data_IF_615891989748
#
_entry.id   IF_615891989748
#
_cell.length_a   1.000
_cell.length_b   1.000
_cell.length_c   1.000
_cell.angle_alpha   90.00
_cell.angle_beta   90.00
_cell.angle_gamma   90.00
#
_symmetry.space_group_name_H-M   'P 1'
#
loop_
_entity.id
_entity.type
_entity.pdbx_description
1 polymer ?
#
# COMPACT_ATOMS: atom_id res chain seq x y z
N UNK A 1 15.17 -10.84 -13.44
CA UNK A 1 14.69 -9.63 -14.96
C UNK A 1 14.66 -9.08 -15.99
N UNK A 2 15.69 -7.49 -15.20
CA UNK A 2 16.36 -6.72 -16.15
C UNK A 2 17.53 -7.56 -16.73
N UNK A 3 18.41 -8.22 -16.14
CA UNK A 3 19.58 -9.44 -16.35
C UNK A 3 18.71 -10.72 -17.64
N UNK A 4 17.59 -11.37 -17.26
CA UNK A 4 17.26 -12.32 -18.34
C UNK A 4 16.66 -11.62 -19.46
N UNK A 5 16.10 -10.40 -19.39
CA UNK A 5 15.59 -9.66 -20.51
C UNK A 5 17.05 -9.40 -21.74
N UNK A 6 17.49 -9.02 -20.99
CA UNK A 6 19.40 -8.70 -21.72
C UNK A 6 19.89 -9.58 -22.29
N UNK A 7 19.37 -10.83 -21.25
CA UNK A 7 20.43 -12.57 -22.14
C UNK A 7 19.43 -12.92 -23.03
N UNK A 8 18.04 -12.65 -23.76
CA UNK A 8 17.41 -12.59 -24.54
C UNK A 8 17.15 -14.41 -24.93
N UNK A 9 17.07 -14.80 -24.23
CA UNK A 9 16.89 -16.41 -24.07
C UNK A 9 15.51 -16.36 -23.12
N UNK A 10 14.86 -17.39 -23.93
CA UNK A 10 14.07 -17.79 -23.17
C UNK A 10 13.88 -18.60 -21.51
N UNK A 11 13.28 -18.00 -20.49
CA UNK A 11 13.84 -18.27 -18.94
C UNK A 11 12.71 -17.63 -18.23
N UNK A 12 12.21 -19.03 -17.89
CA UNK A 12 10.75 -18.83 -16.83
C UNK A 12 11.31 -18.45 -15.29
N UNK A 13 11.11 -17.59 -14.88
CA UNK A 13 11.09 -16.67 -13.43
C UNK A 13 9.76 -16.82 -12.69
N UNK A 14 10.55 -17.71 -11.32
CA UNK A 14 9.54 -17.62 -10.33
C UNK A 14 9.62 -16.64 -9.12
N UNK A 15 8.81 -16.33 -8.74
CA UNK A 15 8.59 -15.69 -7.28
C UNK A 15 7.36 -15.81 -6.27
N UNK A 16 7.58 -16.09 -4.77
CA UNK A 16 7.12 -16.54 -4.06
C UNK A 16 6.61 -15.26 -3.30
N UNK A 17 5.64 -14.29 -3.54
CA UNK A 17 5.32 -12.98 -2.58
C UNK A 17 4.32 -13.20 -1.50
N UNK A 18 4.83 -12.57 -0.53
CA UNK A 18 3.87 -12.53 0.66
C UNK A 18 3.47 -10.73 0.86
N UNK A 19 2.96 -10.76 0.13
CA UNK A 19 2.56 -9.10 0.47
C UNK A 19 0.93 -9.00 0.53
N UNK A 20 0.26 -7.68 0.94
CA UNK A 20 -1.12 -7.43 0.74
C UNK A 20 -1.92 -7.82 -0.79
N UNK A 21 -3.20 -8.30 -0.58
CA UNK A 21 -3.60 -8.45 -1.89
C UNK A 21 -3.69 -7.40 -2.74
N UNK A 22 -4.22 -6.18 -2.15
CA UNK A 22 -3.88 -5.12 -2.58
C UNK A 22 -3.05 -4.88 -3.77
N UNK A 23 -1.85 -4.96 -3.56
CA UNK A 23 -0.46 -5.09 -4.43
C UNK A 23 -0.30 -5.85 -5.52
N UNK A 24 -1.23 -7.34 -5.57
CA UNK A 24 -1.50 -8.19 -7.03
C UNK A 24 -1.58 -7.47 -8.01
N UNK A 25 -2.40 -6.29 -8.07
CA UNK A 25 -2.66 -5.94 -9.12
C UNK A 25 -1.89 -4.87 -9.86
N UNK A 26 -1.53 -4.11 -8.77
CA UNK A 26 -0.07 -3.44 -9.20
C UNK A 26 0.98 -3.34 -9.68
N UNK A 27 1.13 -5.09 -8.86
CA UNK A 27 2.36 -5.83 -9.44
C UNK A 27 2.27 -6.80 -11.15
N UNK A 28 1.36 -7.19 -11.12
CA UNK A 28 0.95 -7.50 -12.47
C UNK A 28 1.06 -6.55 -13.26
N UNK A 29 0.50 -5.61 -13.23
CA UNK A 29 0.50 -4.56 -14.44
C UNK A 29 1.70 -3.57 -14.27
N UNK A 30 2.64 -3.45 -13.24
CA UNK A 30 3.55 -3.19 -13.44
C UNK A 30 4.64 -4.26 -14.31
N UNK A 31 4.56 -5.27 -14.08
CA UNK A 31 5.56 -6.45 -15.07
C UNK A 31 4.77 -7.09 -16.34
N UNK A 32 3.30 -6.70 -16.67
CA UNK A 32 2.89 -6.73 -17.89
C UNK A 32 3.07 -5.66 -18.88
N UNK A 33 3.56 -4.19 -18.61
CA UNK A 33 4.06 -3.24 -18.95
C UNK A 33 5.71 -3.30 -19.11
N UNK A 34 6.34 -3.91 -18.11
CA UNK A 34 7.80 -4.30 -18.82
C UNK A 34 7.99 -5.39 -19.66
N UNK A 35 7.38 -6.48 -19.85
CA UNK A 35 7.13 -7.33 -20.69
C UNK A 35 6.99 -6.94 -21.56
N UNK A 36 5.90 -6.09 -21.81
CA UNK A 36 5.61 -5.55 -23.38
C UNK A 36 6.18 -4.44 -23.85
N UNK A 37 7.56 -4.07 -23.18
CA UNK A 37 8.37 -3.09 -23.82
C UNK A 37 9.39 -4.41 -24.52
N UNK A 38 9.79 -5.73 -24.23
CA UNK A 38 10.32 -6.75 -24.70
C UNK A 38 9.64 -7.71 -25.22
N UNK A 39 9.03 -7.92 -26.17
CA UNK A 39 8.09 -9.00 -26.74
C UNK A 39 9.28 -10.12 -27.08
N UNK A 40 10.53 -9.72 -27.60
CA UNK A 40 10.91 -10.78 -28.04
C UNK A 40 11.77 -11.78 -26.72
N UNK A 41 11.68 -11.08 -25.80
CA UNK A 41 12.75 -11.64 -25.00
C UNK A 41 12.45 -12.66 -24.36
N UNK A 42 11.37 -13.66 -24.35
CA UNK A 42 10.78 -14.76 -24.22
C UNK A 42 11.00 -14.85 -22.75
N UNK A 43 10.52 -14.21 -21.64
CA UNK A 43 10.64 -14.46 -20.26
C UNK A 43 9.13 -14.30 -20.15
N UNK A 44 9.29 -15.68 -19.21
CA UNK A 44 8.11 -16.08 -18.65
C UNK A 44 7.83 -15.43 -16.78
N UNK A 45 6.94 -14.89 -16.30
CA UNK A 45 7.26 -14.70 -14.71
C UNK A 45 6.18 -15.19 -14.14
N UNK A 46 6.45 -16.07 -12.95
CA UNK A 46 5.34 -17.19 -12.68
C UNK A 46 5.45 -16.51 -11.17
N UNK A 47 4.50 -15.72 -10.73
CA UNK A 47 4.29 -15.48 -9.61
C UNK A 47 3.07 -16.34 -8.40
N UNK A 48 3.58 -16.75 -7.31
CA UNK A 48 2.97 -17.46 -6.08
C UNK A 48 2.78 -16.83 -5.09
N UNK A 49 1.99 -16.85 -4.75
CA UNK A 49 0.99 -15.54 -3.95
C UNK A 49 0.65 -17.07 -2.71
N UNK A 50 1.37 -17.08 -1.63
CA UNK A 50 0.90 -17.92 -0.71
C UNK A 50 -0.47 -17.41 -0.21
N UNK A 51 -1.70 -18.28 -0.22
CA UNK A 51 -2.46 -17.74 0.69
C UNK A 51 -3.04 -19.22 1.48
N UNK A 52 -3.96 -18.76 2.62
CA UNK A 52 -4.61 -20.15 2.90
C UNK A 52 -5.30 -20.75 2.16
N UNK A 53 -6.08 -21.88 2.06
CA UNK A 53 -7.53 -22.35 1.20
C UNK A 53 -8.80 -21.69 1.30
N UNK A 54 -9.04 -21.37 2.58
CA UNK A 54 -10.03 -20.17 3.41
C UNK A 54 -9.94 -18.66 2.08
N UNK A 55 -8.89 -18.01 1.90
CA UNK A 55 -8.65 -17.01 1.61
C UNK A 55 -8.27 -16.89 0.28
N UNK A 56 -9.39 -17.58 -0.83
CA UNK A 56 -9.33 -17.29 -1.87
C UNK A 56 -10.57 -16.79 -2.45
N UNK A 57 -10.51 -15.88 -3.08
CA UNK A 57 -12.05 -15.13 -3.82
C UNK A 57 -12.05 -15.57 -5.04
N UNK A 58 -13.70 -16.08 -5.09
CA UNK A 58 -14.03 -16.29 -6.44
C UNK A 58 -14.64 -15.37 -7.35
N UNK A 59 -14.37 -15.14 -8.44
CA UNK A 59 -15.04 -13.97 -9.08
C UNK A 59 -16.01 -14.08 -10.40
N UNK A 60 -16.74 -13.62 -10.65
CA UNK A 60 -17.78 -13.62 -11.89
C UNK A 60 -16.78 -13.23 -13.17
N UNK A 61 -15.66 -13.08 -13.10
CA UNK A 61 -14.42 -13.03 -14.44
C UNK A 61 -14.10 -14.14 -15.21
N UNK A 62 -14.68 -14.15 -16.08
CA UNK A 62 -13.90 -15.63 -16.69
C UNK A 62 -12.02 -15.64 -17.12
N UNK A 63 -11.95 -14.76 -16.79
CA UNK A 63 -10.07 -14.16 -17.46
C UNK A 63 -9.68 -13.87 -15.96
N UNK A 64 -9.64 -13.73 -14.42
CA UNK A 64 -9.40 -13.57 -13.48
C UNK A 64 -10.56 -14.67 -12.44
N UNK A 65 -10.61 -16.11 -12.69
CA UNK A 65 -11.99 -16.89 -11.39
C UNK A 65 -11.52 -17.06 -10.33
N UNK A 66 -10.19 -16.71 -10.20
CA UNK A 66 -9.70 -16.84 -8.44
C UNK A 66 -9.28 -16.10 -8.28
N UNK A 67 -8.46 -14.84 -7.27
CA UNK A 67 -7.76 -13.96 -6.92
C UNK A 67 -7.65 -14.35 -5.34
N UNK A 68 -6.50 -14.46 -4.96
CA UNK A 68 -5.98 -14.05 -3.37
C UNK A 68 -6.60 -12.80 -2.98
N UNK A 69 -7.68 -13.35 -1.90
CA UNK A 69 -8.20 -12.37 -0.98
C UNK A 69 -9.67 -13.06 -0.04
N UNK A 70 -9.88 -13.01 0.63
CA UNK A 70 -11.19 -13.15 1.47
C UNK A 70 -12.65 -12.07 0.82
N UNK A 71 -13.40 -12.57 0.26
CA UNK A 71 -14.53 -12.01 -0.39
C UNK A 71 -15.27 -11.28 0.48
N UNK A 72 -14.92 -11.20 1.92
CA UNK A 72 -16.15 -10.56 2.92
C UNK A 72 -14.78 -9.30 3.66
N UNK A 73 -13.78 -8.95 3.32
CA UNK A 73 -13.41 -7.63 3.91
C UNK A 73 -12.20 -8.32 4.97
N UNK A 74 -12.59 -9.91 5.93
CA UNK A 74 -11.60 -9.87 6.73
C UNK A 74 -10.63 -10.74 6.59
N UNK A 75 -9.50 -9.75 6.61
CA UNK A 75 -8.36 -10.78 6.05
C UNK A 75 -6.87 -10.58 7.25
N UNK A 76 -7.42 -10.32 8.60
CA UNK A 76 -5.68 -10.48 9.49
C UNK A 76 -6.16 -11.26 10.52
N UNK A 77 -6.57 -12.70 10.04
CA UNK A 77 -6.11 -13.57 11.36
C UNK A 77 -4.81 -14.23 11.28
N UNK A 78 -4.63 -14.32 13.02
CA UNK A 78 -3.20 -14.82 13.02
C UNK A 78 -2.72 -16.17 12.50
N UNK A 79 -3.45 -16.73 11.62
CA UNK A 79 -3.69 -18.29 10.88
C UNK A 79 -3.36 -18.55 9.62
N UNK A 80 -2.74 -17.26 9.15
CA UNK A 80 -2.34 -16.75 7.87
C UNK A 80 -3.08 -16.86 6.86
N UNK A 81 -4.41 -16.18 6.63
CA UNK A 81 -5.00 -15.44 5.58
C UNK A 81 -4.65 -14.55 4.54
N UNK A 82 -4.83 -14.62 3.41
CA UNK A 82 -4.55 -13.34 2.35
C UNK A 82 -4.19 -12.17 3.37
N UNK A 83 -3.57 -11.46 3.53
CA UNK A 83 -2.86 -10.19 3.96
C UNK A 83 -3.67 -9.59 3.29
N UNK A 84 -4.90 -9.13 4.22
CA UNK A 84 -5.78 -7.83 3.66
C UNK A 84 -6.05 -7.77 4.71
N UNK A 85 -5.20 -6.03 4.93
CA UNK A 85 -6.05 -5.18 6.18
C UNK A 85 -7.27 -4.74 5.89
N UNK A 86 -8.51 -5.27 7.16
CA UNK A 86 -9.80 -4.63 7.53
C UNK A 86 -9.90 -3.24 7.11
N UNK A 87 -9.13 -2.66 7.90
CA UNK A 87 -9.08 -0.92 7.45
C UNK A 87 -8.59 -0.73 6.18
N UNK A 88 -8.04 -1.19 5.26
CA UNK A 88 -7.52 -0.75 4.09
C UNK A 88 -8.53 -1.03 3.33
N UNK A 89 -9.94 -1.56 3.52
CA UNK A 89 -11.10 -2.02 2.75
C UNK A 89 -11.93 -1.52 2.64
N UNK A 90 -11.77 -0.73 4.05
CA UNK A 90 -13.21 0.04 4.47
C UNK A 90 -13.49 1.17 3.47
N UNK A 91 -12.26 1.57 3.05
CA UNK A 91 -12.56 2.72 1.73
C UNK A 91 -13.69 1.60 0.40
N UNK A 92 -14.46 2.21 0.03
CA UNK A 92 -15.32 1.42 -1.09
C UNK A 92 -15.49 2.56 -2.22
N UNK A 93 -15.63 1.98 -3.37
CA UNK A 93 -16.16 2.93 -4.39
C UNK A 93 -17.42 3.66 -3.93
N UNK A 94 -18.36 3.58 -3.91
CA UNK A 94 -19.48 3.99 -3.34
C UNK A 94 -19.39 5.65 -2.03
N UNK A 95 -18.82 4.85 -1.49
CA UNK A 95 -18.29 5.59 0.21
C UNK A 95 -17.39 7.08 -0.47
N UNK A 96 -16.79 6.77 -1.89
CA UNK A 96 -15.83 8.05 -2.41
C UNK A 96 -17.16 8.36 -3.16
N UNK A 97 -17.64 8.38 -4.05
CA UNK A 97 -18.40 9.20 -5.03
C UNK A 97 -19.50 9.72 -3.84
N UNK A 98 -20.26 8.88 -2.98
CA UNK A 98 -21.25 9.59 -2.01
C UNK A 98 -20.36 10.62 -1.01
N UNK A 99 -18.71 10.65 -0.89
CA UNK A 99 -18.28 11.90 -0.85
C UNK A 99 -18.22 13.13 -1.49
N UNK A 100 -17.42 12.59 -2.97
CA UNK A 100 -16.88 13.89 -3.86
C UNK A 100 -18.34 14.33 -4.16
N UNK A 101 -19.66 13.89 -4.09
CA UNK A 101 -20.80 14.75 -4.67
C UNK A 101 -21.38 15.56 -3.69
N UNK A 102 -20.64 15.30 -2.56
CA UNK A 102 -20.67 16.34 -1.14
C UNK A 102 -20.08 17.55 -1.44
N UNK A 103 -18.73 17.34 -2.30
CA UNK A 103 -18.09 18.49 -2.48
C UNK A 103 -18.21 19.23 -3.70
N UNK A 104 -18.08 20.91 -3.16
CA UNK A 104 -17.97 21.93 -4.36
C UNK A 104 -17.60 21.57 -5.55
N UNK A 105 -18.12 22.24 -6.47
CA UNK A 105 -17.13 22.25 -7.65
C UNK A 105 -16.25 22.57 -7.71
N UNK A 106 -14.57 22.17 -8.91
CA UNK A 106 -13.29 22.20 -8.39
C UNK A 106 -13.09 23.66 -8.76
N UNK A 107 -12.77 24.56 -7.70
CA UNK A 107 -12.71 25.88 -7.53
C UNK A 107 -12.85 26.30 -6.71
N UNK A 108 -13.70 25.94 -6.51
CA UNK A 108 -14.65 26.43 -5.21
C UNK A 108 -14.68 25.86 -4.20
N UNK A 109 -14.26 26.66 -2.87
CA UNK A 109 -14.31 26.32 -1.37
C UNK A 109 -15.79 25.64 -0.89
N UNK A 110 -15.11 24.48 -0.09
CA UNK A 110 -16.37 24.17 0.66
C UNK A 110 -17.48 25.32 1.33
N UNK A 111 -18.67 25.25 1.66
CA UNK A 111 -19.62 25.53 2.13
C UNK A 111 -19.52 25.45 3.65
N UNK A 112 -19.70 26.65 4.57
CA UNK A 112 -19.70 26.22 6.19
C UNK A 112 -20.60 24.62 6.64
N UNK A 113 -21.74 24.53 5.69
CA UNK A 113 -22.22 23.43 6.39
C UNK A 113 -22.00 22.05 5.88
N UNK A 114 -20.92 21.90 4.33
CA UNK A 114 -20.50 20.71 4.14
C UNK A 114 -18.91 20.67 5.08
N UNK A 115 -18.31 21.56 5.26
CA UNK A 115 -17.21 21.41 6.55
C UNK A 115 -17.54 21.19 7.26
N UNK A 116 -19.03 21.48 8.15
CA UNK A 116 -19.13 20.90 9.46
C UNK A 116 -19.30 19.46 9.42
N UNK A 117 -19.85 19.20 8.53
CA UNK A 117 -20.30 17.46 7.95
C UNK A 117 -19.23 16.83 7.59
N UNK A 118 -18.35 17.05 6.97
CA UNK A 118 -16.94 16.37 6.37
C UNK A 118 -15.90 16.27 8.01
N UNK A 119 -16.60 17.85 8.67
CA UNK A 119 -15.41 17.13 10.23
C UNK A 119 -15.16 16.10 11.11
N UNK A 120 -16.49 15.53 10.72
CA UNK A 120 -16.44 14.40 11.55
C UNK A 120 -15.38 13.15 11.21
N UNK A 121 -15.53 13.37 9.83
CA UNK A 121 -14.02 12.22 8.45
C UNK A 121 -12.94 12.84 9.35
N UNK A 122 -12.71 13.62 9.81
CA UNK A 122 -10.85 14.23 9.87
C UNK A 122 -10.62 13.33 11.09
N UNK A 123 -9.03 13.05 10.63
CA UNK A 123 -8.39 11.98 11.77
C UNK A 123 -8.50 13.14 13.00
N UNK A 124 -8.62 12.44 14.28
CA UNK A 124 -8.18 13.25 15.58
C UNK A 124 -6.87 13.83 15.51
N UNK A 125 -6.85 14.92 15.54
CA UNK A 125 -5.31 15.53 15.96
C UNK A 125 -5.01 15.39 17.63
N UNK A 126 -3.61 14.44 17.33
CA UNK A 126 -3.02 14.53 18.92
C UNK A 126 -3.14 15.83 19.20
N UNK A 127 -3.25 16.90 20.41
CA UNK A 127 -2.59 17.54 21.04
C UNK A 127 -2.46 17.54 22.34
N UNK A 128 -1.82 16.18 22.69
CA UNK A 128 -1.26 15.82 23.32
C UNK A 128 0.62 16.47 23.70
N UNK A 129 1.37 16.83 24.63
CA UNK A 129 2.47 17.36 24.58
C UNK A 129 3.41 16.09 25.71
N UNK A 130 4.29 15.91 25.41
CA UNK A 130 5.30 14.72 25.91
C UNK A 130 6.63 16.03 26.20
N UNK A 131 6.75 16.32 27.17
CA UNK A 131 8.31 17.33 27.41
C UNK A 131 8.26 18.51 26.49
N UNK A 132 7.10 18.99 26.60
CA UNK A 132 6.90 20.22 26.43
C UNK A 132 6.64 20.14 23.92
N UNK A 133 6.66 18.92 23.80
CA UNK A 133 6.67 18.59 21.94
C UNK A 133 5.18 17.87 21.93
N UNK A 134 4.79 18.54 20.77
CA UNK A 134 3.56 17.95 20.21
C UNK A 134 3.59 16.20 19.91
N UNK A 135 2.86 15.20 20.00
CA UNK A 135 2.71 14.14 19.67
C UNK A 135 3.12 13.91 17.97
N UNK A 136 2.42 15.07 17.56
CA UNK A 136 3.33 15.12 15.60
C UNK A 136 4.88 15.18 15.28
N UNK A 137 5.23 16.51 16.49
CA UNK A 137 6.67 16.34 16.58
C UNK A 137 7.43 15.42 16.53
N UNK A 138 6.97 14.74 17.84
CA UNK A 138 7.91 13.51 18.38
C UNK A 138 7.90 12.08 17.02
N UNK A 139 6.57 12.32 16.72
CA UNK A 139 6.40 11.04 15.82
C UNK A 139 6.85 11.43 14.36
N UNK A 140 7.38 12.52 14.07
CA UNK A 140 7.68 13.14 12.75
C UNK A 140 9.38 12.41 12.89
N UNK A 141 10.03 13.16 13.84
CA UNK A 141 11.54 13.28 13.88
C UNK A 141 12.25 11.46 13.50
N UNK A 142 11.72 10.70 13.96
CA UNK A 142 12.33 9.04 13.28
C UNK A 142 11.82 8.99 11.96
N UNK A 143 10.77 9.69 11.43
CA UNK A 143 10.46 9.93 10.15
C UNK A 143 11.53 10.46 9.21
N UNK A 144 12.02 11.41 9.62
CA UNK A 144 13.04 12.32 9.04
C UNK A 144 14.45 12.38 9.26
N UNK A 145 14.75 11.17 10.89
CA UNK A 145 16.10 10.69 10.52
C UNK A 145 16.06 9.76 9.53
N UNK A 146 15.00 8.56 9.24
CA UNK A 146 14.79 7.48 8.06
C UNK A 146 14.74 8.16 6.76
N UNK A 147 14.57 9.10 6.69
CA UNK A 147 14.61 10.08 5.22
C UNK A 147 16.19 10.73 5.09
N UNK A 148 16.77 11.02 5.98
CA UNK A 148 18.22 11.32 5.69
C UNK A 148 19.47 9.84 6.14
N UNK A 149 18.82 9.41 6.94
CA UNK A 149 19.41 7.68 6.48
C UNK A 149 19.10 7.06 5.24
N UNK A 150 18.26 6.86 4.66
CA UNK A 150 18.17 6.75 3.05
C UNK A 150 18.75 7.41 1.87
N UNK A 151 18.85 8.61 2.36
CA UNK A 151 19.45 9.40 1.35
C UNK A 151 21.30 9.63 1.63
N UNK A 152 21.95 9.79 2.72
CA UNK A 152 23.37 9.86 3.16
C UNK A 152 23.77 8.10 3.78
N UNK A 153 23.08 7.28 3.70
CA UNK A 153 23.83 6.19 4.14
C UNK A 153 24.10 6.27 5.38
N UNK A 154 24.07 7.62 6.30
CA UNK A 154 24.40 7.27 7.67
C UNK A 154 23.42 7.57 8.48
N UNK A 155 23.05 7.19 9.65
CA UNK A 155 22.52 8.28 10.81
C UNK A 155 22.85 9.55 10.89
N UNK A 156 22.06 10.33 10.80
CA UNK A 156 22.27 11.73 11.74
C UNK A 156 22.71 11.51 13.04
N UNK A 157 24.13 12.38 13.45
CA UNK A 157 25.08 12.20 14.55
C UNK A 157 24.60 12.62 15.71
N UNK A 158 23.16 13.39 15.85
CA UNK A 158 22.44 13.97 17.26
C UNK A 158 21.28 12.62 17.46
N UNK A 159 21.20 11.75 16.40
CA UNK A 159 19.76 10.28 16.73
C UNK A 159 21.03 9.39 17.24
N UNK A 160 22.61 9.52 16.92
CA UNK A 160 23.52 9.00 17.73
C UNK A 160 23.64 8.84 18.72
N UNK A 161 23.55 10.29 18.87
CA UNK A 161 23.67 10.73 20.43
C UNK A 161 22.87 10.42 21.59
N UNK A 162 21.27 10.50 21.30
CA UNK A 162 20.35 10.54 21.83
C UNK A 162 19.97 9.05 22.08
N UNK A 163 20.59 8.05 21.16
CA UNK A 163 20.40 6.57 21.55
C UNK A 163 21.28 5.82 22.16
N UNK A 164 22.54 6.54 22.76
CA UNK A 164 23.70 6.37 23.09
C UNK A 164 23.46 7.04 24.65
N UNK A 165 22.75 8.45 24.88
CA UNK A 165 22.47 9.03 26.62
C UNK A 165 21.46 8.28 27.05
N UNK A 166 20.36 7.47 26.36
CA UNK A 166 19.11 6.52 26.85
C UNK A 166 20.01 4.79 27.21
#
# INVERSE_FOLDING_TARGET
MDVAIAEAEPQRLRFVLGTEAGMVTAIVRGLRERLNQHPEAGVEIEIIFPVASEAIATTTHVELPIIPGVSGGEGCSTAGGCATCPYMKMNSLDALFDLLEKLPEAGRGLTPAARAELAAFEPRKYQEHIDGHTLAELGSEPILHMRAFQGSGRLPDDLVADMRAR
#
